data_IF_341930586397
#
_entry.id   IF_341930586397
#
_cell.length_a   1.000
_cell.length_b   1.000
_cell.length_c   1.000
_cell.angle_alpha   90.00
_cell.angle_beta   90.00
_cell.angle_gamma   90.00
#
_symmetry.space_group_name_H-M   'P 1'
#
loop_
_entity.id
_entity.type
_entity.pdbx_description
1 polymer ?
#
# COMPACT_ATOMS: atom_id res chain seq x y z
N UNK A 1 14.94 57.03 -45.56
CA UNK A 1 13.88 57.92 -45.03
C UNK A 1 13.48 57.82 -44.14
N UNK A 2 14.13 58.19 -42.89
CA UNK A 2 13.66 59.79 -41.54
C UNK A 2 12.16 60.08 -41.22
N UNK A 3 13.00 59.86 -40.41
CA UNK A 3 11.19 60.29 -39.22
C UNK A 3 11.33 59.31 -38.35
N UNK A 4 10.94 59.83 -36.78
CA UNK A 4 11.37 60.82 -35.84
C UNK A 4 10.72 61.02 -34.45
N UNK A 5 11.94 61.11 -33.60
CA UNK A 5 12.16 61.34 -32.81
C UNK A 5 11.20 62.08 -31.65
N UNK A 6 10.39 61.64 -31.13
CA UNK A 6 9.88 62.53 -30.16
C UNK A 6 9.92 62.64 -28.51
N UNK A 7 10.76 63.04 -28.09
CA UNK A 7 11.11 62.99 -26.52
C UNK A 7 9.91 64.08 -25.86
N UNK A 8 9.31 63.37 -24.76
CA UNK A 8 8.42 63.99 -23.51
C UNK A 8 8.85 63.90 -22.40
N UNK A 9 9.81 65.48 -21.99
CA UNK A 9 9.82 65.92 -21.02
C UNK A 9 9.05 66.00 -19.76
N UNK A 10 8.63 65.62 -18.40
CA UNK A 10 7.81 65.41 -17.70
C UNK A 10 8.87 65.84 -16.62
N UNK A 11 8.82 67.25 -16.06
CA UNK A 11 8.92 67.69 -15.38
C UNK A 11 8.64 67.19 -13.79
N UNK A 12 10.00 67.79 -13.18
CA UNK A 12 9.93 66.69 -11.29
C UNK A 12 9.80 67.85 -11.37
N UNK A 13 8.40 67.84 -9.74
CA UNK A 13 7.62 68.29 -8.95
C UNK A 13 8.68 67.93 -7.40
N UNK A 14 9.14 68.62 -7.04
CA UNK A 14 10.01 68.60 -5.40
C UNK A 14 8.78 69.37 -4.72
N UNK A 15 7.95 68.03 -4.01
CA UNK A 15 7.51 68.04 -2.40
C UNK A 15 8.32 67.40 -1.75
N UNK A 16 8.74 68.26 -0.71
CA UNK A 16 9.78 68.42 0.29
C UNK A 16 8.73 68.04 1.28
N UNK A 17 8.52 66.48 1.82
CA UNK A 17 7.76 66.15 2.46
C UNK A 17 8.71 66.08 4.32
N UNK A 18 7.85 66.21 5.12
CA UNK A 18 8.44 66.84 6.53
C UNK A 18 8.68 65.67 7.12
N UNK A 19 9.53 65.53 7.45
CA UNK A 19 10.47 64.03 7.92
C UNK A 19 10.12 63.94 9.91
N UNK A 20 8.67 63.79 9.97
CA UNK A 20 8.26 63.56 11.32
C UNK A 20 9.06 62.15 12.02
N UNK A 21 10.20 62.79 12.45
CA UNK A 21 11.19 61.87 13.34
C UNK A 21 10.65 61.18 14.70
N UNK A 22 9.38 60.44 14.70
CA UNK A 22 9.30 59.83 16.09
C UNK A 22 10.16 58.26 16.02
N UNK A 23 10.87 58.59 17.02
CA UNK A 23 11.56 57.68 17.68
C UNK A 23 10.96 56.64 18.26
N UNK A 24 10.35 56.24 18.10
CA UNK A 24 9.28 54.76 18.84
C UNK A 24 10.80 54.18 18.92
N UNK A 25 11.23 53.84 19.84
CA UNK A 25 12.18 52.65 20.47
C UNK A 25 11.67 51.30 19.76
N UNK A 26 12.14 50.57 19.09
CA UNK A 26 11.02 49.05 18.41
C UNK A 26 12.33 48.36 19.48
N UNK A 27 11.67 47.85 20.12
CA UNK A 27 12.55 47.04 20.87
C UNK A 27 12.22 45.61 20.66
N UNK A 28 13.77 45.09 19.91
CA UNK A 28 14.09 43.99 19.40
C UNK A 28 13.85 42.68 20.25
N UNK A 29 13.81 41.36 19.89
CA UNK A 29 13.72 40.30 20.49
C UNK A 29 14.60 39.04 19.79
N UNK A 30 15.92 38.84 20.42
CA UNK A 30 16.42 37.30 19.59
C UNK A 30 15.56 36.22 20.30
N UNK A 31 15.30 35.47 18.61
CA UNK A 31 14.62 33.94 19.46
C UNK A 31 15.80 32.94 18.74
N UNK A 32 16.17 31.99 19.71
CA UNK A 32 17.19 30.79 18.91
C UNK A 32 15.79 29.71 18.90
N UNK A 33 16.20 29.68 17.43
CA UNK A 33 14.94 28.65 16.98
C UNK A 33 15.90 27.18 16.42
N UNK A 34 15.26 26.03 17.09
CA UNK A 34 16.13 24.78 17.08
C UNK A 34 15.38 23.70 16.16
N UNK A 35 16.28 23.78 15.08
CA UNK A 35 15.71 22.83 13.70
C UNK A 35 16.15 21.49 14.17
N UNK A 36 16.15 20.05 14.28
CA UNK A 36 17.14 18.82 14.51
C UNK A 36 18.26 19.30 15.33
N UNK A 37 19.57 19.14 14.58
CA UNK A 37 20.82 19.60 15.49
C UNK A 37 21.19 20.72 15.65
N UNK A 38 20.69 21.22 13.98
CA UNK A 38 20.80 23.17 14.11
C UNK A 38 20.25 23.87 15.06
N UNK A 39 20.89 24.92 15.33
CA UNK A 39 19.94 25.84 15.87
C UNK A 39 20.70 27.56 14.96
N UNK A 40 19.15 28.04 14.84
CA UNK A 40 19.85 29.26 13.93
C UNK A 40 19.08 30.04 14.46
N UNK A 41 19.48 32.04 14.78
CA UNK A 41 19.28 33.50 15.83
C UNK A 41 18.41 33.82 14.93
N UNK A 42 16.97 34.17 15.43
CA UNK A 42 16.70 34.97 14.38
C UNK A 42 16.32 36.29 15.22
N UNK A 43 16.77 37.45 14.95
CA UNK A 43 16.80 39.13 15.66
C UNK A 43 15.13 39.48 15.08
N UNK A 44 14.07 39.99 15.72
CA UNK A 44 12.89 40.49 15.20
C UNK A 44 11.95 41.60 16.36
N UNK A 45 11.40 42.47 16.02
CA UNK A 45 10.40 43.29 16.44
C UNK A 45 9.84 42.36 17.88
N UNK A 46 9.64 42.75 18.60
CA UNK A 46 8.57 42.20 19.45
C UNK A 46 7.23 42.43 18.91
N UNK A 47 6.78 43.79 18.32
CA UNK A 47 5.55 43.99 17.21
C UNK A 47 5.42 43.48 16.44
N UNK A 48 6.53 42.46 15.34
CA UNK A 48 6.59 41.51 15.02
C UNK A 48 5.25 40.43 14.70
N UNK A 49 4.36 40.05 13.75
CA UNK A 49 4.05 39.15 14.12
C UNK A 49 4.39 37.65 13.72
N UNK A 50 3.87 36.47 14.56
CA UNK A 50 4.04 35.06 14.37
C UNK A 50 4.67 34.85 12.54
N UNK A 51 3.37 35.10 11.52
CA UNK A 51 3.75 35.27 10.36
C UNK A 51 5.01 36.10 9.58
N UNK A 52 5.04 37.11 10.34
CA UNK A 52 6.46 37.71 10.28
C UNK A 52 7.86 36.72 10.44
N UNK A 53 8.23 36.12 11.62
CA UNK A 53 8.68 35.27 12.34
C UNK A 53 8.49 34.33 11.38
N UNK A 54 7.96 33.62 10.97
CA UNK A 54 7.95 32.10 10.10
C UNK A 54 8.54 32.83 8.57
N UNK A 55 8.21 34.02 8.33
CA UNK A 55 9.03 34.48 6.88
C UNK A 55 10.41 34.14 7.40
N UNK A 56 10.58 35.29 8.27
CA UNK A 56 12.20 34.94 8.44
C UNK A 56 13.02 33.65 8.74
N UNK A 57 11.98 32.69 9.33
CA UNK A 57 12.58 31.55 9.17
C UNK A 57 12.80 30.67 7.86
N UNK A 58 11.70 30.94 7.04
CA UNK A 58 12.26 30.49 5.79
C UNK A 58 12.92 31.38 4.82
N UNK A 59 13.85 32.43 4.98
CA UNK A 59 14.58 32.88 4.29
C UNK A 59 16.07 32.29 5.07
N UNK A 60 16.22 31.62 6.31
CA UNK A 60 17.01 31.45 6.84
C UNK A 60 16.96 29.76 6.77
N UNK A 61 16.05 28.76 6.17
CA UNK A 61 15.97 27.39 6.45
C UNK A 61 15.70 27.00 5.14
N UNK A 62 14.81 27.71 4.24
CA UNK A 62 14.40 27.35 3.31
C UNK A 62 12.93 26.07 3.57
N UNK A 63 12.44 26.44 4.75
CA UNK A 63 10.69 25.75 5.07
C UNK A 63 9.46 26.47 5.29
N UNK A 64 9.12 26.44 4.04
CA UNK A 64 8.09 27.05 3.44
C UNK A 64 7.18 27.73 4.96
N UNK A 65 6.16 28.72 5.10
CA UNK A 65 5.40 29.04 6.30
C UNK A 65 4.28 28.04 6.96
N UNK A 66 3.51 27.71 5.65
CA UNK A 66 2.97 26.48 5.64
C UNK A 66 3.54 25.40 6.36
N UNK A 67 4.96 24.76 5.98
CA UNK A 67 5.20 23.77 6.52
C UNK A 67 6.01 23.83 7.94
N UNK A 68 5.97 24.95 8.42
CA UNK A 68 6.46 25.28 9.49
C UNK A 68 5.95 24.93 10.69
N UNK A 69 5.86 24.11 11.74
CA UNK A 69 4.82 23.46 13.07
C UNK A 69 6.19 24.08 14.18
N UNK A 70 5.78 25.11 15.27
CA UNK A 70 6.21 25.32 16.26
C UNK A 70 5.27 25.19 17.59
N UNK A 71 5.56 23.91 17.89
CA UNK A 71 4.81 23.26 19.05
C UNK A 71 5.02 23.58 20.56
N UNK A 72 5.77 24.43 20.50
CA UNK A 72 6.17 25.09 21.89
C UNK A 72 5.91 26.74 21.65
N UNK A 73 5.82 27.14 20.79
CA UNK A 73 5.36 28.46 20.32
C UNK A 73 4.15 28.78 20.84
N UNK A 74 3.53 29.19 21.75
CA UNK A 74 1.87 29.43 22.84
C UNK A 74 1.57 30.62 22.31
N UNK A 75 0.00 31.07 22.58
CA UNK A 75 -0.55 31.90 23.19
C UNK A 75 -1.61 31.08 24.03
N UNK A 76 -1.09 31.13 25.32
CA UNK A 76 -2.40 30.89 26.42
C UNK A 76 -2.05 29.14 26.51
N UNK A 77 -2.87 28.33 26.24
CA UNK A 77 -3.46 26.77 25.91
C UNK A 77 -2.97 26.28 24.70
N UNK A 78 -3.35 27.29 23.52
CA UNK A 78 -2.69 26.99 22.22
C UNK A 78 -1.87 27.22 21.77
N UNK A 79 -0.99 26.70 20.24
CA UNK A 79 -0.28 27.03 19.42
C UNK A 79 -0.72 28.97 19.22
N UNK A 80 0.15 29.30 19.08
CA UNK A 80 0.27 31.24 18.49
C UNK A 80 -0.25 31.40 16.98
N UNK A 81 -1.37 31.88 16.79
CA UNK A 81 -1.75 32.00 15.71
C UNK A 81 -0.73 32.82 14.72
N UNK A 82 -1.10 32.74 13.47
CA UNK A 82 0.03 33.86 12.17
C UNK A 82 -0.22 35.34 12.94
N UNK A 83 -1.44 35.74 13.54
CA UNK A 83 -1.79 37.23 13.51
C UNK A 83 -1.00 37.42 14.97
N UNK A 84 -0.64 36.66 16.07
CA UNK A 84 -0.36 36.97 17.03
C UNK A 84 1.10 37.23 17.03
N UNK A 85 1.69 39.25 18.02
CA UNK A 85 2.24 39.46 17.96
C UNK A 85 3.73 38.56 18.55
N UNK A 86 4.74 38.71 18.78
CA UNK A 86 5.80 38.37 19.62
C UNK A 86 5.46 38.65 21.03
N UNK A 87 4.80 40.06 21.12
CA UNK A 87 4.81 40.69 22.44
C UNK A 87 3.78 39.57 23.19
N UNK A 88 2.39 39.88 22.84
CA UNK A 88 0.91 39.24 22.87
C UNK A 88 1.89 37.91 23.31
N UNK A 89 3.03 36.68 23.18
CA UNK A 89 3.25 35.54 23.72
C UNK A 89 3.47 35.70 25.08
N UNK A 90 4.25 36.78 25.48
CA UNK A 90 4.53 37.14 26.49
C UNK A 90 5.68 36.54 27.09
N UNK A 91 6.26 35.46 27.90
CA UNK A 91 7.88 35.07 28.41
C UNK A 91 7.25 33.61 26.95
N UNK A 92 8.40 34.25 26.13
CA UNK A 92 9.09 33.27 25.08
C UNK A 92 9.66 32.20 25.48
N UNK A 93 9.47 30.73 24.88
CA UNK A 93 10.86 29.61 25.80
C UNK A 93 11.87 30.11 25.00
N UNK A 94 13.04 29.37 25.55
CA UNK A 94 14.55 29.62 25.72
C UNK A 94 14.64 29.34 24.39
N UNK A 95 14.34 28.43 23.65
CA UNK A 95 14.22 27.56 22.46
C UNK A 95 13.62 27.49 21.67
N UNK A 96 12.74 28.20 20.58
CA UNK A 96 11.29 27.65 19.55
C UNK A 96 11.98 26.64 19.13
N UNK A 97 10.97 25.45 18.95
CA UNK A 97 11.33 24.09 18.15
C UNK A 97 10.49 24.06 17.04
N UNK A 98 11.45 24.27 15.69
CA UNK A 98 11.26 24.27 14.95
C UNK A 98 10.65 22.75 13.72
N UNK A 99 9.67 22.07 13.64
CA UNK A 99 9.63 21.05 12.78
C UNK A 99 8.79 21.66 11.16
N UNK A 100 9.69 20.95 10.40
CA UNK A 100 9.63 20.98 8.65
C UNK A 100 10.43 20.62 8.13
N UNK A 101 10.33 20.83 6.55
CA UNK A 101 11.13 19.89 5.77
C UNK A 101 11.02 21.27 4.72
N UNK A 102 12.57 21.71 4.09
CA UNK A 102 12.80 22.18 3.03
C UNK A 102 12.22 22.08 1.93
N UNK A 103 11.92 23.23 1.19
CA UNK A 103 10.97 22.71 -0.80
C UNK A 103 12.23 22.19 -1.54
N UNK A 104 13.57 22.44 -0.56
CA UNK A 104 14.62 22.20 -1.58
C UNK A 104 14.93 20.16 -1.21
N UNK A 105 14.83 19.76 0.24
CA UNK A 105 14.63 18.54 0.73
C UNK A 105 13.38 18.14 0.57
N UNK A 106 12.32 18.48 0.02
CA UNK A 106 11.14 18.00 -0.72
C UNK A 106 11.77 17.08 -1.99
N UNK A 107 12.22 18.32 -2.81
CA UNK A 107 12.48 17.97 -4.12
C UNK A 107 13.25 17.63 -4.16
N UNK A 108 14.27 17.16 -3.50
CA UNK A 108 15.25 16.44 -3.55
C UNK A 108 15.11 14.73 -3.21
N UNK A 109 14.68 14.93 -2.36
CA UNK A 109 13.68 13.35 -2.18
C UNK A 109 12.94 12.94 -3.40
N UNK A 110 12.31 13.70 -3.92
CA UNK A 110 11.50 13.40 -5.19
C UNK A 110 12.03 13.48 -6.50
N UNK A 111 13.23 14.33 -6.36
CA UNK A 111 14.04 14.31 -7.41
C UNK A 111 15.29 12.32 -6.86
N UNK A 112 15.22 12.39 -5.89
CA UNK A 112 15.50 11.24 -5.44
C UNK A 112 15.19 9.78 -5.84
N UNK A 113 14.04 9.99 -5.60
CA UNK A 113 12.43 9.01 -5.83
C UNK A 113 12.63 8.88 -7.17
N UNK A 114 12.42 10.22 -8.50
CA UNK A 114 12.56 9.68 -9.68
C UNK A 114 13.62 9.44 -10.15
N UNK A 115 14.71 9.46 -10.29
CA UNK A 115 16.10 9.29 -10.11
C UNK A 115 16.58 7.47 -9.62
N UNK A 116 15.68 7.11 -8.40
CA UNK A 116 15.29 5.57 -8.11
C UNK A 116 14.37 4.81 -9.14
N UNK A 117 13.21 5.55 -9.16
CA UNK A 117 12.37 5.48 -10.41
C UNK A 117 12.78 4.65 -11.79
N UNK A 118 13.72 5.79 -12.46
CA UNK A 118 14.80 5.99 -13.54
C UNK A 118 15.61 5.00 -13.42
N UNK A 119 16.20 4.84 -12.11
CA UNK A 119 17.55 3.55 -12.24
C UNK A 119 16.76 2.34 -11.89
N UNK A 120 15.73 2.41 -11.19
CA UNK A 120 15.11 0.79 -10.97
C UNK A 120 15.38 0.02 -12.29
N UNK A 121 15.61 -1.39 -11.82
CA UNK A 121 15.54 -2.19 -12.80
C UNK A 121 14.96 -2.33 -14.20
N UNK A 122 14.75 -1.52 -14.89
CA UNK A 122 13.32 -2.18 -15.76
C UNK A 122 12.59 -3.37 -15.33
N UNK A 123 11.38 -3.10 -14.58
CA UNK A 123 10.52 -4.42 -14.18
C UNK A 123 10.69 -5.18 -15.33
N UNK A 124 10.95 -5.97 -15.73
CA UNK A 124 10.97 -7.03 -16.87
C UNK A 124 9.75 -7.39 -17.14
N UNK A 125 8.81 -7.27 -17.81
CA UNK A 125 6.93 -7.55 -17.71
C UNK A 125 7.27 -8.67 -17.59
N UNK A 126 6.84 -9.58 -16.60
CA UNK A 126 6.75 -10.87 -16.33
C UNK A 126 5.51 -11.54 -17.70
N UNK A 127 5.03 -11.06 -18.49
CA UNK A 127 3.78 -10.91 -19.07
C UNK A 127 4.37 -11.70 -20.81
N UNK A 128 5.60 -11.43 -20.96
CA UNK A 128 6.53 -12.20 -22.52
C UNK A 128 6.95 -13.39 -22.07
N UNK A 129 6.83 -14.46 -21.12
CA UNK A 129 7.05 -15.72 -21.09
C UNK A 129 5.98 -16.40 -20.04
N UNK A 130 5.16 -17.02 -20.13
CA UNK A 130 4.23 -18.10 -19.60
C UNK A 130 5.46 -19.02 -19.89
N UNK A 131 6.48 -19.17 -20.87
CA UNK A 131 7.26 -20.84 -21.15
C UNK A 131 8.49 -20.02 -19.87
N UNK A 132 8.81 -19.42 -19.14
CA UNK A 132 9.82 -19.31 -18.28
C UNK A 132 9.02 -19.39 -17.07
N UNK A 133 7.41 -19.48 -17.02
CA UNK A 133 7.37 -19.72 -15.99
C UNK A 133 7.07 -21.57 -15.15
N UNK A 134 7.40 -22.50 -16.02
CA UNK A 134 7.22 -23.92 -16.38
C UNK A 134 8.81 -24.39 -15.63
N UNK A 135 9.71 -23.88 -15.05
CA UNK A 135 10.79 -23.87 -14.97
C UNK A 135 11.29 -23.96 -12.95
N UNK A 136 11.13 -24.61 -12.47
CA UNK A 136 11.23 -24.61 -10.62
C UNK A 136 12.63 -23.89 -10.63
N UNK A 137 12.34 -22.60 -10.14
CA UNK A 137 13.64 -21.77 -9.64
C UNK A 137 13.97 -22.47 -8.18
N UNK A 138 14.96 -23.60 -8.28
CA UNK A 138 15.63 -24.09 -7.07
C UNK A 138 16.58 -23.01 -6.50
N UNK A 139 16.68 -21.82 -6.30
CA UNK A 139 17.27 -21.31 -5.79
C UNK A 139 17.46 -21.46 -4.02
N UNK A 140 16.13 -22.27 -3.26
CA UNK A 140 16.24 -21.94 -1.62
C UNK A 140 17.24 -23.41 -1.53
N UNK A 141 17.34 -24.47 -2.20
CA UNK A 141 18.32 -25.27 -1.76
C UNK A 141 19.56 -25.25 -2.56
N UNK A 142 20.47 -23.32 -2.90
CA UNK A 142 21.47 -23.04 -3.07
C UNK A 142 22.16 -22.61 -1.80
N UNK A 143 22.87 -23.16 -1.31
CA UNK A 143 24.36 -22.79 -0.13
C UNK A 143 24.61 -21.30 -0.25
N UNK A 144 24.71 -20.77 -1.52
CA UNK A 144 24.88 -19.56 -1.60
C UNK A 144 24.00 -18.49 -0.82
N UNK A 145 22.94 -19.01 -1.54
CA UNK A 145 21.62 -18.19 -1.37
C UNK A 145 21.09 -18.03 0.38
N UNK A 146 21.10 -19.43 0.67
CA UNK A 146 21.09 -19.84 1.87
C UNK A 146 21.74 -18.41 2.71
N UNK A 147 23.41 -19.06 2.54
CA UNK A 147 24.43 -17.98 3.02
C UNK A 147 23.81 -16.44 3.02
N UNK A 148 23.19 -15.99 1.92
CA UNK A 148 23.04 -14.54 1.58
C UNK A 148 22.12 -14.09 2.39
N UNK A 149 20.76 -15.37 3.10
CA UNK A 149 19.83 -15.24 3.72
C UNK A 149 20.05 -14.76 5.09
N UNK A 150 20.67 -15.40 5.69
CA UNK A 150 21.36 -15.48 6.73
C UNK A 150 22.64 -14.18 7.01
N UNK A 151 22.81 -13.59 6.01
CA UNK A 151 23.73 -12.54 6.57
C UNK A 151 22.70 -11.27 6.22
N UNK A 152 21.85 -11.72 5.56
CA UNK A 152 20.44 -10.79 5.45
C UNK A 152 20.06 -10.00 6.86
N UNK A 153 19.43 -11.55 7.54
CA UNK A 153 19.05 -11.86 8.47
C UNK A 153 19.53 -11.19 9.51
N UNK A 154 21.15 -11.18 9.80
CA UNK A 154 21.88 -10.71 10.72
C UNK A 154 21.96 -9.32 10.66
N UNK A 155 22.00 -8.68 9.28
CA UNK A 155 21.75 -7.21 9.27
C UNK A 155 20.93 -6.18 9.17
N UNK A 156 19.13 -7.08 9.64
CA UNK A 156 18.30 -6.15 9.79
C UNK A 156 17.76 -6.88 10.69
N UNK A 157 18.31 -7.97 11.80
CA UNK A 157 17.74 -8.58 12.87
C UNK A 157 17.17 -7.24 14.08
N UNK A 158 15.82 -8.12 14.28
CA UNK A 158 15.23 -7.14 15.01
C UNK A 158 13.86 -6.67 14.50
N UNK A 159 13.12 -6.60 13.00
CA UNK A 159 12.53 -5.90 12.47
C UNK A 159 11.29 -6.06 14.29
N UNK A 160 11.09 -4.88 14.21
CA UNK A 160 9.97 -4.31 15.36
C UNK A 160 8.56 -4.68 14.76
N UNK A 161 7.38 -5.39 15.48
CA UNK A 161 6.38 -5.18 14.67
C UNK A 161 5.32 -3.84 14.68
N UNK A 162 4.25 -3.86 13.96
CA UNK A 162 3.58 -2.52 14.54
C UNK A 162 2.76 -3.28 15.84
N UNK A 163 1.97 -4.40 15.57
CA UNK A 163 1.32 -5.07 16.33
C UNK A 163 1.69 -5.94 17.13
N UNK A 164 0.76 -6.24 18.08
CA UNK A 164 1.47 -8.42 18.56
C UNK A 164 0.83 -9.19 17.48
N UNK A 165 1.55 -10.33 17.66
CA UNK A 165 1.26 -11.55 17.31
C UNK A 165 0.14 -12.23 17.35
N UNK A 166 -0.76 -12.98 17.38
CA UNK A 166 -1.53 -13.49 17.70
C UNK A 166 -1.96 -14.94 18.06
N UNK A 167 -1.96 -15.86 18.78
CA UNK A 167 -2.36 -16.94 19.04
C UNK A 167 -2.96 -17.73 17.82
N UNK A 168 -2.63 -19.13 17.41
CA UNK A 168 -3.29 -19.93 16.50
C UNK A 168 -3.84 -19.21 15.08
N UNK A 169 -2.76 -17.67 14.79
CA UNK A 169 -3.35 -17.39 13.75
C UNK A 169 -2.50 -18.10 12.61
N UNK A 170 -2.37 -17.75 11.21
CA UNK A 170 -1.39 -18.01 10.15
C UNK A 170 -1.02 -16.98 9.67
N UNK A 171 -0.36 -17.15 8.77
CA UNK A 171 0.90 -15.73 8.22
C UNK A 171 0.35 -15.64 6.77
N UNK A 172 0.04 -14.62 6.50
CA UNK A 172 -0.60 -14.02 5.22
C UNK A 172 0.55 -12.82 5.12
N UNK A 173 1.29 -13.06 3.53
CA UNK A 173 2.48 -11.94 3.17
C UNK A 173 1.93 -11.09 2.04
N UNK A 174 1.67 -10.07 1.89
CA UNK A 174 1.25 -9.59 0.99
C UNK A 174 2.55 -7.86 0.08
N UNK A 175 2.38 -8.51 -1.25
CA UNK A 175 3.04 -7.52 -2.17
C UNK A 175 1.82 -6.24 -2.14
N UNK A 176 2.53 -5.26 -2.62
CA UNK A 176 1.74 -3.84 -2.76
C UNK A 176 1.61 -3.28 -4.39
N UNK A 177 2.87 -3.31 -5.16
CA UNK A 177 2.42 -2.60 -6.33
C UNK A 177 1.98 -3.99 -7.35
N UNK A 178 1.02 -3.58 -7.60
CA UNK A 178 0.11 -4.46 -8.73
C UNK A 178 -0.12 -5.61 -8.46
N UNK A 179 -0.17 -5.65 -7.09
CA UNK A 179 -0.82 -6.76 -5.93
C UNK A 179 -1.93 -5.87 -5.14
N UNK A 180 -1.78 -4.45 -4.90
CA UNK A 180 -2.87 -4.13 -3.71
C UNK A 180 -3.29 -2.98 -4.47
N UNK A 181 -2.64 -2.30 -5.09
CA UNK A 181 -2.22 -0.99 -5.83
C UNK A 181 -1.81 -1.01 -6.94
N UNK A 182 -2.02 -0.51 -8.06
CA UNK A 182 -1.96 -0.11 -9.41
C UNK A 182 -0.94 1.41 -9.12
N UNK A 183 0.55 1.49 -9.10
CA UNK A 183 1.51 2.27 -8.80
C UNK A 183 1.57 3.18 -10.37
N UNK A 184 0.83 3.14 -11.51
CA UNK A 184 1.80 3.24 -12.98
C UNK A 184 0.50 3.79 -13.71
N UNK A 185 -0.93 3.83 -13.39
CA UNK A 185 -1.80 4.54 -13.81
C UNK A 185 -2.22 6.02 -13.11
N UNK A 186 -2.35 6.84 -13.52
CA UNK A 186 -2.55 8.61 -12.53
C UNK A 186 -3.62 8.84 -12.05
N UNK A 187 -3.48 9.05 -11.09
CA UNK A 187 -4.81 9.09 -10.63
C UNK A 187 -5.16 10.42 -9.26
N UNK A 188 -5.96 11.05 -9.58
CA UNK A 188 -6.14 12.23 -8.22
C UNK A 188 -5.68 11.74 -6.29
N UNK A 189 -6.26 10.37 -6.27
CA UNK A 189 -6.02 10.06 -4.98
C UNK A 189 -5.82 8.22 -4.83
N UNK A 190 -4.64 7.74 -3.80
CA UNK A 190 -4.54 6.36 -4.25
C UNK A 190 -5.88 5.41 -3.78
N UNK A 191 -6.61 6.07 -3.44
CA UNK A 191 -8.03 5.33 -3.71
C UNK A 191 -8.55 4.68 -4.79
N UNK A 192 -8.46 5.45 -5.98
CA UNK A 192 -9.22 5.44 -7.18
C UNK A 192 -7.25 4.49 -7.95
N UNK A 193 -6.70 3.71 -7.46
CA UNK A 193 -5.58 3.20 -7.89
C UNK A 193 -5.75 1.95 -6.97
N UNK A 194 -6.33 2.04 -5.22
CA UNK A 194 -6.31 0.73 -4.99
C UNK A 194 -7.38 -0.46 -5.69
N UNK A 195 -6.45 -1.44 -5.50
CA UNK A 195 -7.53 -2.80 -5.75
C UNK A 195 -9.27 -2.77 -5.38
N UNK A 196 -9.68 -3.15 -5.92
CA UNK A 196 -11.35 -3.82 -5.70
C UNK A 196 -10.90 -5.07 -4.41
N UNK A 197 -12.18 -4.68 -3.56
CA UNK A 197 -12.29 -5.22 -2.48
C UNK A 197 -10.86 -5.29 -1.36
N UNK A 198 -9.79 -4.46 -1.34
CA UNK A 198 -8.95 -4.39 -0.32
C UNK A 198 -9.07 -4.48 0.81
N UNK A 199 -10.09 -3.68 1.50
CA UNK A 199 -10.40 -3.71 2.84
C UNK A 199 -11.66 -4.87 3.00
N UNK A 200 -12.46 -5.34 2.37
CA UNK A 200 -13.14 -6.22 2.66
C UNK A 200 -12.06 -7.96 3.05
N UNK A 201 -11.13 -7.66 2.14
CA UNK A 201 -10.52 -8.62 2.04
C UNK A 201 -9.17 -8.89 3.20
N UNK A 202 -8.92 -7.91 3.33
CA UNK A 202 -7.71 -7.90 4.78
C UNK A 202 -8.55 -7.51 5.78
N UNK A 203 -10.20 -7.41 5.84
CA UNK A 203 -10.84 -7.56 7.21
C UNK A 203 -11.19 -9.13 7.46
N UNK A 204 -11.57 -9.69 6.59
CA UNK A 204 -11.44 -11.40 6.25
C UNK A 204 -10.71 -12.11 6.73
N UNK A 205 -9.44 -11.80 6.12
CA UNK A 205 -8.15 -12.33 6.19
C UNK A 205 -7.36 -12.29 7.71
N UNK A 206 -7.98 -11.57 8.19
CA UNK A 206 -7.24 -10.80 9.52
C UNK A 206 -8.41 -11.83 10.58
N UNK A 207 -9.00 -11.81 10.31
CA UNK A 207 -9.67 -13.39 11.03
C UNK A 207 -9.16 -14.82 11.55
N UNK A 208 -8.34 -14.99 10.41
CA UNK A 208 -7.10 -16.22 10.60
C UNK A 208 -5.70 -16.03 10.53
N UNK A 209 -5.45 -15.07 10.02
CA UNK A 209 -4.16 -14.29 9.66
C UNK A 209 -3.74 -13.50 10.29
N UNK A 210 -2.38 -13.26 10.59
CA UNK A 210 -1.56 -11.94 10.88
C UNK A 210 -1.14 -11.67 9.12
N UNK A 211 -0.97 -10.51 9.23
CA UNK A 211 -1.22 -9.79 8.09
C UNK A 211 0.69 -8.85 7.95
N UNK A 212 1.36 -9.30 6.92
CA UNK A 212 2.73 -8.90 6.67
C UNK A 212 2.58 -8.12 5.23
N UNK A 213 2.83 -6.97 4.83
CA UNK A 213 3.06 -6.46 3.97
C UNK A 213 4.38 -6.12 3.54
N UNK A 214 4.89 -6.53 2.50
CA UNK A 214 6.03 -6.63 2.05
C UNK A 214 6.30 -5.86 0.64
N UNK A 215 6.89 -4.60 0.35
CA UNK A 215 7.32 -4.31 -1.32
C UNK A 215 9.20 -4.56 -1.29
N UNK A 216 9.13 -4.51 -2.56
CA UNK A 216 10.20 -4.18 -3.55
C UNK A 216 10.99 -2.50 -3.41
N UNK A 217 10.36 -1.62 -2.25
CA UNK A 217 10.21 -0.16 -2.43
C UNK A 217 10.70 0.05 -1.08
N UNK A 218 11.40 1.27 -1.09
CA UNK A 218 11.66 1.63 0.31
C UNK A 218 10.32 1.96 1.33
N UNK A 219 11.07 1.90 2.42
CA UNK A 219 10.01 1.94 3.91
C UNK A 219 9.15 3.28 3.67
N UNK A 220 9.80 4.33 3.53
CA UNK A 220 8.94 5.87 3.38
C UNK A 220 7.61 5.05 2.73
N UNK A 221 7.96 4.65 1.23
CA UNK A 221 6.79 4.35 0.01
C UNK A 221 5.87 3.31 0.88
N UNK A 222 6.59 2.42 1.18
CA UNK A 222 5.95 1.03 2.07
C UNK A 222 5.01 1.86 2.57
N UNK A 223 5.06 2.92 3.59
CA UNK A 223 4.16 3.43 5.40
C UNK A 223 3.59 4.55 4.16
N UNK A 224 4.01 5.35 3.26
CA UNK A 224 3.35 5.88 2.47
C UNK A 224 1.83 5.66 2.05
N UNK A 225 2.12 4.29 1.45
CA UNK A 225 0.98 4.06 0.68
C UNK A 225 -0.08 3.47 1.04
N UNK A 226 0.47 2.65 2.41
CA UNK A 226 0.01 1.63 3.45
C UNK A 226 -1.20 2.87 4.15
N UNK A 227 -0.84 4.48 4.47
CA UNK A 227 -1.61 5.22 4.73
C UNK A 227 -2.22 5.95 4.13
N UNK A 228 -1.95 5.97 2.98
CA UNK A 228 -2.89 7.09 1.82
C UNK A 228 -3.82 6.12 1.61
N UNK A 229 -3.56 4.77 1.43
CA UNK A 229 -4.59 3.45 1.24
C UNK A 229 -5.72 3.23 2.40
N UNK A 230 -5.84 3.73 3.57
CA UNK A 230 -6.13 3.48 4.93
C UNK A 230 -6.10 2.47 5.23
N UNK A 231 -4.76 1.44 5.00
CA UNK A 231 -4.73 0.21 5.60
C UNK A 231 -4.06 0.10 6.69
N UNK A 232 -3.06 1.47 7.17
CA UNK A 232 -2.70 1.26 8.45
C UNK A 232 -4.00 1.65 9.51
N UNK A 233 -4.78 2.52 9.24
CA UNK A 233 -5.66 2.92 10.04
C UNK A 233 -7.00 2.27 10.75
N UNK A 234 -7.46 0.79 9.31
CA UNK A 234 -8.77 0.26 9.64
C UNK A 234 -8.80 0.10 10.63
N UNK A 235 -10.44 0.41 11.18
CA UNK A 235 -10.97 -0.46 12.38
C UNK A 235 -11.03 -1.75 12.55
N UNK A 236 -10.82 -2.86 11.74
CA UNK A 236 -11.43 -4.09 11.35
C UNK A 236 -10.21 -5.00 11.44
N UNK A 237 -8.87 -4.41 11.14
CA UNK A 237 -7.66 -4.94 11.37
C UNK A 237 -6.53 -4.50 11.16
N UNK A 238 -5.98 -4.96 11.62
CA UNK A 238 -4.10 -4.77 11.76
C UNK A 238 -3.28 -5.16 11.42
N UNK A 239 -2.26 -4.41 10.64
CA UNK A 239 -1.08 -4.75 9.80
C UNK A 239 -0.10 -4.93 10.73
N UNK A 240 0.43 -6.65 10.74
CA UNK A 240 1.79 -7.10 11.90
C UNK A 240 2.75 -6.27 11.86
N UNK A 241 3.35 -6.34 10.04
CA UNK A 241 4.52 -5.50 10.18
C UNK A 241 4.50 -4.97 8.68
N UNK A 242 5.57 -4.56 8.26
CA UNK A 242 6.14 -3.44 7.48
C UNK A 242 7.36 -4.14 6.77
N UNK A 243 7.64 -4.44 5.81
CA UNK A 243 8.76 -4.85 5.06
C UNK A 243 9.12 -4.36 3.87
N UNK A 244 10.30 -4.02 3.91
CA UNK A 244 11.11 -3.32 2.68
C UNK A 244 11.88 -4.42 1.79
N UNK A 245 12.37 -3.12 0.46
CA UNK A 245 13.49 -3.73 -0.33
C UNK A 245 14.86 -4.11 0.73
N UNK A 246 15.19 -3.60 1.83
CA UNK A 246 15.77 -4.13 2.43
C UNK A 246 16.43 -5.20 2.72
N UNK A 247 15.12 -6.13 3.10
CA UNK A 247 15.23 -7.72 3.49
C UNK A 247 14.99 -8.24 2.68
N UNK A 248 15.51 -7.96 0.73
CA UNK A 248 15.09 -8.99 -0.49
C UNK A 248 17.03 -9.35 -0.24
N UNK A 249 17.35 -10.67 -1.31
CA UNK A 249 18.46 -10.98 -1.42
C UNK A 249 18.17 -10.71 -3.11
N UNK A 250 19.57 -11.13 -3.54
CA UNK A 250 19.94 -10.91 -4.75
C UNK A 250 20.19 -12.28 -5.51
N UNK A 251 19.34 -13.10 -6.52
CA UNK A 251 20.14 -14.56 -7.39
C UNK A 251 20.38 -14.19 -8.40
N UNK A 252 20.49 -15.47 -8.85
CA UNK A 252 20.85 -15.42 -10.57
C UNK A 252 20.20 -16.60 -10.95
N UNK A 253 19.68 -16.68 -12.00
CA UNK A 253 19.56 -18.14 -12.47
C UNK A 253 19.73 -18.27 -14.28
N UNK A 254 20.03 -18.69 -14.78
CA UNK A 254 20.11 -18.98 -16.00
C UNK A 254 19.23 -18.46 -17.30
N UNK A 255 17.45 -18.47 -16.82
CA UNK A 255 16.91 -17.76 -17.28
C UNK A 255 15.94 -17.07 -17.41
N UNK A 256 16.29 -15.92 -15.84
CA UNK A 256 16.52 -14.64 -15.77
C UNK A 256 17.41 -13.71 -15.22
N UNK A 257 18.43 -14.01 -15.23
CA UNK A 257 19.76 -13.44 -14.82
C UNK A 257 19.79 -13.32 -13.66
N UNK A 258 20.11 -11.95 -13.43
CA UNK A 258 20.21 -11.22 -11.88
C UNK A 258 19.10 -10.54 -11.46
N UNK A 259 18.35 -10.90 -10.37
CA UNK A 259 17.04 -10.43 -9.74
C UNK A 259 17.53 -10.15 -7.84
N UNK A 260 16.16 -9.73 -7.68
CA UNK A 260 15.76 -9.66 -5.94
C UNK A 260 14.76 -10.34 -6.37
N UNK A 261 14.86 -11.36 -5.05
CA UNK A 261 13.44 -12.10 -4.51
C UNK A 261 13.22 -11.46 -3.37
N UNK A 262 12.08 -12.44 -2.81
CA UNK A 262 11.46 -11.94 -0.92
C UNK A 262 11.51 -13.00 -0.46
N UNK A 263 13.04 -13.45 0.31
CA UNK A 263 12.82 -14.89 0.95
C UNK A 263 12.23 -14.87 2.48
N UNK A 264 11.02 -15.92 2.08
CA UNK A 264 9.88 -15.88 3.66
C UNK A 264 11.01 -16.01 4.84
N UNK A 265 11.79 -16.80 4.47
CA UNK A 265 13.03 -17.32 5.83
C UNK A 265 13.35 -16.54 6.66
N UNK A 266 13.87 -14.55 5.74
CA UNK A 266 13.81 -13.33 6.55
C UNK A 266 12.75 -13.29 7.68
N UNK A 267 11.34 -13.48 7.28
CA UNK A 267 10.36 -13.11 8.24
C UNK A 267 10.43 -14.65 8.68
N UNK A 268 10.72 -15.58 8.69
CA UNK A 268 10.48 -16.51 9.68
C UNK A 268 11.82 -16.79 10.92
N UNK A 269 12.86 -15.97 10.47
CA UNK A 269 13.73 -15.94 11.40
C UNK A 269 13.75 -14.62 12.42
N UNK A 270 12.81 -13.72 11.99
CA UNK A 270 12.45 -12.77 12.93
C UNK A 270 11.98 -13.30 14.81
N UNK A 271 12.60 -12.75 15.94
CA UNK A 271 12.10 -13.28 17.13
C UNK A 271 10.70 -13.77 17.29
N UNK A 272 9.64 -12.63 17.13
CA UNK A 272 8.27 -12.45 16.97
C UNK A 272 7.93 -13.35 16.18
N UNK A 273 8.16 -14.09 14.59
CA UNK A 273 8.17 -15.06 13.85
C UNK A 273 8.35 -16.58 14.66
N UNK A 274 9.12 -16.92 15.31
CA UNK A 274 9.88 -17.96 15.60
C UNK A 274 9.07 -18.05 16.93
N UNK A 275 8.87 -17.47 17.52
CA UNK A 275 7.63 -17.37 19.28
C UNK A 275 6.29 -17.75 18.88
N UNK A 276 5.61 -17.59 17.41
CA UNK A 276 4.50 -18.04 17.29
C UNK A 276 4.81 -19.30 16.01
N UNK A 277 5.73 -19.89 16.02
CA UNK A 277 6.15 -20.61 14.98
C UNK A 277 5.81 -20.54 13.21
N UNK A 278 5.73 -19.16 12.80
CA UNK A 278 5.92 -19.09 11.41
C UNK A 278 6.80 -19.99 10.66
N UNK A 279 6.15 -20.19 9.70
CA UNK A 279 7.36 -21.22 8.81
C UNK A 279 6.28 -21.69 7.50
N UNK A 280 6.65 -22.67 6.39
CA UNK A 280 6.22 -22.68 5.40
C UNK A 280 5.05 -23.92 5.75
N UNK A 281 4.26 -24.40 6.53
CA UNK A 281 3.53 -24.88 6.87
C UNK A 281 1.93 -23.98 6.92
N UNK A 282 2.16 -22.92 7.81
CA UNK A 282 1.08 -22.24 7.39
C UNK A 282 1.47 -20.22 7.52
N UNK A 283 2.23 -20.49 6.29
CA UNK A 283 2.87 -19.03 5.08
C UNK A 283 2.04 -19.05 4.25
N UNK A 284 1.50 -18.19 3.81
CA UNK A 284 1.12 -17.65 1.98
C UNK A 284 1.81 -16.78 1.88
N UNK A 285 2.46 -16.36 0.77
CA UNK A 285 2.46 -14.87 0.35
C UNK A 285 1.87 -14.89 -0.72
N UNK A 286 1.06 -13.50 -1.37
CA UNK A 286 0.59 -12.78 -2.92
C UNK A 286 1.96 -12.11 -3.55
N UNK A 287 2.00 -12.39 -4.56
CA UNK A 287 2.55 -11.10 -5.02
C UNK A 287 2.39 -11.42 -6.91
N UNK A 288 2.29 -10.37 -7.34
CA UNK A 288 2.35 -10.65 -9.18
C UNK A 288 3.92 -11.15 -9.63
N UNK A 289 4.77 -10.87 -8.99
CA UNK A 289 5.92 -11.76 -9.99
C UNK A 289 6.00 -13.13 -9.33
N UNK A 290 6.22 -13.84 -10.02
CA UNK A 290 6.93 -15.39 -9.67
C UNK A 290 8.28 -15.42 -9.30
N UNK A 291 9.08 -14.30 -9.67
CA UNK A 291 10.35 -14.37 -8.58
C UNK A 291 10.46 -14.19 -8.08
N UNK A 292 9.86 -13.42 -6.85
CA UNK A 292 9.90 -12.88 -5.65
C UNK A 292 9.87 -14.50 -4.88
N UNK A 293 9.21 -15.39 -5.57
CA UNK A 293 8.88 -16.89 -4.78
C UNK A 293 9.98 -17.40 -4.81
N UNK A 294 11.46 -17.08 -5.89
CA UNK A 294 12.49 -18.17 -5.30
C UNK A 294 13.25 -18.51 -4.36
N UNK A 295 12.98 -17.91 -2.85
CA UNK A 295 13.69 -18.89 -1.78
C UNK A 295 12.65 -19.74 -1.62
N UNK A 296 11.57 -19.80 -2.23
CA UNK A 296 9.84 -20.12 -0.89
C UNK A 296 8.97 -20.70 -2.07
N UNK A 297 9.37 -21.53 -3.19
CA UNK A 297 8.42 -21.54 -4.48
C UNK A 297 6.61 -22.58 -4.06
N UNK A 298 7.19 -23.04 -2.68
CA UNK A 298 5.68 -23.52 -2.46
C UNK A 298 4.55 -22.62 -1.15
N UNK A 299 5.43 -21.41 -0.50
CA UNK A 299 4.35 -20.52 -0.30
C UNK A 299 3.98 -19.42 -0.98
N UNK A 300 4.51 -19.62 -2.60
CA UNK A 300 4.07 -18.17 -2.96
C UNK A 300 2.62 -18.57 -4.15
N UNK A 301 1.93 -17.36 -4.06
CA UNK A 301 0.63 -17.57 -5.33
C UNK A 301 0.99 -16.63 -5.71
N UNK A 302 1.34 -16.62 -7.41
CA UNK A 302 1.27 -15.59 -7.88
C UNK A 302 -0.14 -15.13 -8.31
N UNK A 303 -0.22 -13.37 -7.73
CA UNK A 303 -1.85 -12.86 -8.25
C UNK A 303 -1.90 -12.55 -9.25
N UNK A 304 -2.94 -12.43 -10.25
CA UNK A 304 -3.10 -11.24 -11.65
C UNK A 304 -2.88 -9.96 -10.99
N UNK A 305 -1.69 -9.34 -11.93
CA UNK A 305 -0.96 -8.20 -11.62
C UNK A 305 -2.58 -6.74 -12.06
N UNK A 306 -2.60 -6.03 -10.96
CA UNK A 306 -3.99 -5.13 -11.20
C UNK A 306 -2.79 -4.18 -11.93
N UNK A 307 -3.44 -3.72 -13.04
CA UNK A 307 -2.69 -2.76 -13.73
C UNK A 307 -4.02 -2.20 -14.57
N UNK A 308 -4.03 -0.66 -15.03
CA UNK A 308 -4.80 0.19 -15.62
C UNK A 308 -6.31 0.66 -14.86
N UNK A 309 -6.04 0.88 -13.89
CA UNK A 309 -6.90 1.06 -12.49
C UNK A 309 -8.33 1.78 -13.20
N UNK A 310 -8.58 2.78 -13.48
CA UNK A 310 -10.00 3.08 -14.30
C UNK A 310 -10.46 2.44 -15.38
N UNK A 311 -9.91 1.19 -15.99
CA UNK A 311 -10.49 0.75 -17.06
C UNK A 311 -11.06 -0.90 -16.17
N UNK A 312 -9.69 -1.20 -15.30
CA UNK A 312 -10.17 -2.82 -14.57
C UNK A 312 -10.43 -2.93 -13.02
N UNK A 313 -10.81 -1.77 -12.76
CA UNK A 313 -11.71 -2.04 -11.66
C UNK A 313 -12.93 -2.19 -11.56
N UNK A 314 -13.78 -2.07 -12.36
CA UNK A 314 -15.04 -2.58 -13.00
C UNK A 314 -15.40 -3.97 -12.85
N UNK A 315 -13.81 -4.49 -13.43
CA UNK A 315 -14.38 -6.07 -13.33
C UNK A 315 -13.25 -6.83 -12.85
N UNK A 316 -12.18 -6.26 -11.92
CA UNK A 316 -11.48 -7.22 -11.01
C UNK A 316 -12.34 -7.48 -9.59
N UNK A 317 -11.98 -9.16 -9.71
CA UNK A 317 -12.74 -9.84 -8.50
C UNK A 317 -11.61 -10.32 -7.69
N UNK A 318 -10.28 -10.51 -7.91
CA UNK A 318 -9.56 -11.44 -7.63
C UNK A 318 -8.95 -11.44 -6.28
N UNK A 319 -8.95 -10.12 -5.08
CA UNK A 319 -9.43 -10.09 -4.20
C UNK A 319 -10.43 -10.91 -3.57
N UNK A 320 -11.57 -10.61 -4.22
CA UNK A 320 -12.93 -11.43 -3.58
C UNK A 320 -12.67 -13.07 -3.87
N UNK A 321 -12.30 -13.55 -4.56
CA UNK A 321 -12.21 -14.90 -5.05
C UNK A 321 -10.80 -15.30 -3.75
N UNK A 322 -9.96 -14.77 -3.71
CA UNK A 322 -8.58 -15.20 -2.84
C UNK A 322 -9.14 -14.90 -1.20
N UNK A 323 -9.99 -14.14 -0.82
CA UNK A 323 -10.71 -14.34 0.06
C UNK A 323 -11.23 -15.67 0.56
N UNK A 324 -12.13 -16.15 -0.10
CA UNK A 324 -12.54 -17.43 -0.41
C UNK A 324 -11.25 -18.84 0.21
N UNK A 325 -10.56 -18.24 -0.67
CA UNK A 325 -9.47 -19.65 -0.94
C UNK A 325 -8.61 -19.25 0.66
N UNK A 326 -8.28 -18.50 1.03
CA UNK A 326 -7.37 -18.19 2.48
C UNK A 326 -8.12 -18.45 3.19
N UNK A 327 -9.29 -18.58 3.60
CA UNK A 327 -10.27 -18.83 4.62
C UNK A 327 -10.45 -20.33 4.73
N UNK A 328 -10.89 -20.94 3.54
CA UNK A 328 -10.70 -22.30 3.43
C UNK A 328 -9.77 -22.90 3.96
N UNK A 329 -8.32 -22.59 3.22
CA UNK A 329 -7.12 -23.02 3.68
C UNK A 329 -6.79 -22.90 5.22
N UNK A 330 -7.16 -21.75 5.98
CA UNK A 330 -7.36 -21.99 7.47
C UNK A 330 -8.37 -22.17 8.24
N UNK A 331 -9.12 -22.51 7.67
CA UNK A 331 -10.29 -23.17 8.37
C UNK A 331 -9.93 -24.41 8.33
N UNK A 332 -9.45 -25.13 7.30
CA UNK A 332 -9.41 -26.58 7.30
C UNK A 332 -7.82 -27.38 8.11
N UNK A 333 -7.25 -26.22 8.55
CA UNK A 333 -6.09 -25.94 9.00
C UNK A 333 -5.04 -26.84 8.38
N UNK A 334 -5.24 -27.16 6.72
CA UNK A 334 -4.19 -27.99 6.03
C UNK A 334 -2.78 -27.06 6.28
N UNK A 335 -1.56 -28.25 6.50
CA UNK A 335 -0.25 -28.04 6.18
C UNK A 335 -0.17 -27.57 4.49
N UNK A 336 0.24 -25.81 4.76
CA UNK A 336 0.16 -25.11 3.63
C UNK A 336 1.71 -25.92 2.20
N UNK A 337 2.33 -26.40 2.84
CA UNK A 337 3.42 -27.32 1.79
C UNK A 337 2.67 -28.28 1.32
N UNK A 338 1.59 -28.89 1.97
CA UNK A 338 0.86 -30.23 0.96
C UNK A 338 -0.20 -29.34 -0.71
N UNK A 339 -0.21 -27.90 -0.16
CA UNK A 339 -0.97 -27.23 -1.18
C UNK A 339 -0.35 -26.59 -2.56
N UNK A 340 -0.71 -26.69 -3.56
CA UNK A 340 -0.07 -26.37 -4.69
C UNK A 340 -0.86 -24.98 -5.65
N UNK A 341 -0.88 -24.02 -4.69
CA UNK A 341 -1.00 -22.71 -4.58
C UNK A 341 -1.54 -22.19 -5.74
N UNK A 342 -0.08 -23.03 -6.96
CA UNK A 342 -0.39 -22.47 -8.85
C UNK A 342 -1.75 -22.98 -8.95
N UNK A 343 -2.83 -23.59 -8.29
CA UNK A 343 -3.43 -24.29 -8.61
C UNK A 343 -5.17 -23.69 -7.53
N UNK A 344 -4.98 -23.00 -7.22
CA UNK A 344 -5.85 -22.87 -6.20
C UNK A 344 -7.51 -22.47 -6.45
N UNK A 345 -7.60 -21.91 -7.55
CA UNK A 345 -9.10 -22.43 -8.01
C UNK A 345 -9.32 -23.46 -8.36
N UNK A 346 -8.57 -24.37 -8.71
CA UNK A 346 -9.30 -25.52 -8.80
C UNK A 346 -9.46 -26.55 -7.42
N UNK A 347 -8.66 -26.15 -6.28
CA UNK A 347 -8.82 -26.45 -4.71
C UNK A 347 -10.24 -25.75 -4.14
N UNK A 348 -10.43 -24.54 -4.29
CA UNK A 348 -11.75 -23.91 -4.03
C UNK A 348 -12.75 -24.26 -4.44
N UNK A 349 -12.97 -25.05 -6.48
CA UNK A 349 -13.86 -26.27 -6.74
C UNK A 349 -14.05 -27.03 -6.46
N UNK A 350 -13.26 -27.91 -5.99
CA UNK A 350 -13.18 -29.22 -4.72
C UNK A 350 -13.54 -29.08 -4.02
N UNK A 351 -13.31 -28.12 -3.08
CA UNK A 351 -13.90 -28.31 -1.82
C UNK A 351 -15.62 -27.46 -1.88
N UNK A 352 -15.74 -26.83 -2.97
CA UNK A 352 -17.21 -26.56 -3.61
C UNK A 352 -17.92 -27.69 -4.00
N UNK A 353 -17.03 -28.73 -4.19
CA UNK A 353 -17.52 -30.36 -5.01
C UNK A 353 -17.98 -30.71 -3.96
N UNK A 354 -16.73 -30.70 -3.20
CA UNK A 354 -17.34 -32.03 -1.44
C UNK A 354 -18.22 -31.19 -0.62
N UNK A 355 -18.91 -30.30 -0.82
CA UNK A 355 -19.95 -29.64 -0.17
C UNK A 355 -19.53 -28.89 1.19
N UNK A 356 -18.46 -28.67 1.16
CA UNK A 356 -18.12 -28.19 2.22
C UNK A 356 -17.91 -26.97 2.85
N UNK A 357 -18.43 -26.24 1.69
CA UNK A 357 -18.78 -24.62 1.99
C UNK A 357 -20.23 -24.56 2.32
N UNK A 358 -20.27 -22.90 3.20
CA UNK A 358 -21.07 -22.65 3.36
C UNK A 358 -22.11 -22.44 2.09
N UNK A 359 -24.01 -22.10 2.06
CA UNK A 359 -24.73 -21.89 1.27
C UNK A 359 -24.12 -20.54 0.27
N UNK A 360 -23.62 -19.58 1.42
CA UNK A 360 -23.06 -17.97 1.40
C UNK A 360 -22.22 -18.38 -0.03
N UNK A 361 -21.16 -18.69 1.00
CA UNK A 361 -19.91 -19.30 -0.14
C UNK A 361 -20.03 -19.77 -1.41
N UNK A 362 -20.82 -20.98 -1.32
CA UNK A 362 -21.26 -22.22 -2.35
C UNK A 362 -21.78 -21.09 -3.35
N UNK A 363 -22.79 -19.76 -3.20
CA UNK A 363 -23.58 -19.33 -3.99
C UNK A 363 -22.26 -18.06 -4.45
N UNK A 364 -21.30 -17.63 -3.87
CA UNK A 364 -19.94 -16.57 -4.27
C UNK A 364 -19.39 -17.40 -5.37
N UNK A 365 -19.15 -18.63 -4.58
CA UNK A 365 -18.13 -19.19 -5.49
C UNK A 365 -18.38 -19.14 -7.24
N UNK A 366 -19.71 -19.78 -6.95
CA UNK A 366 -20.57 -20.19 -8.10
C UNK A 366 -20.53 -19.14 -9.45
N UNK A 367 -20.84 -17.70 -8.53
CA UNK A 367 -20.89 -16.38 -8.97
C UNK A 367 -19.83 -16.28 -9.91
N UNK A 368 -18.48 -16.26 -9.19
CA UNK A 368 -16.79 -16.34 -10.12
C UNK A 368 -16.74 -17.15 -11.10
N UNK A 369 -17.00 -18.50 -11.16
CA UNK A 369 -16.92 -19.16 -12.07
C UNK A 369 -18.29 -19.88 -12.30
N UNK A 370 -19.08 -18.67 -13.44
CA UNK A 370 -20.41 -19.43 -13.75
C UNK A 370 -20.09 -20.67 -15.29
N UNK A 371 -18.89 -20.45 -15.63
CA UNK A 371 -18.55 -21.34 -17.13
C UNK A 371 -17.75 -22.68 -16.13
N UNK A 372 -17.17 -23.08 -15.32
CA UNK A 372 -16.38 -24.15 -14.99
C UNK A 372 -17.79 -25.22 -14.85
N UNK A 373 -17.32 -26.44 -15.24
CA UNK A 373 -17.67 -27.83 -15.47
C UNK A 373 -18.44 -27.85 -14.06
N UNK A 374 -17.66 -27.98 -13.16
CA UNK A 374 -17.86 -27.97 -11.29
C UNK A 374 -19.58 -27.84 -11.21
N UNK A 375 -19.19 -26.05 -11.70
CA UNK A 375 -20.79 -25.24 -10.80
C UNK A 375 -21.48 -25.80 -11.78
N UNK A 376 -20.93 -25.85 -12.82
CA UNK A 376 -22.74 -26.47 -13.86
C UNK A 376 -23.25 -27.71 -13.79
N UNK A 377 -22.54 -28.53 -13.13
CA UNK A 377 -22.92 -30.10 -12.65
C UNK A 377 -23.54 -29.64 -11.56
N UNK A 378 -23.05 -28.98 -10.40
CA UNK A 378 -23.75 -28.57 -9.33
C UNK A 378 -25.07 -27.89 -9.01
N UNK A 379 -25.25 -27.00 -10.53
CA UNK A 379 -26.46 -26.03 -10.70
C UNK A 379 -27.62 -27.06 -11.28
N UNK A 380 -26.85 -27.85 -12.60
CA UNK A 380 -27.92 -29.11 -12.81
C UNK A 380 -28.31 -29.66 -11.98
N UNK A 381 -27.96 -30.17 -10.88
CA UNK A 381 -28.36 -30.83 -9.61
C UNK A 381 -29.17 -30.32 -8.61
N UNK A 382 -29.05 -28.88 -8.95
CA UNK A 382 -30.33 -28.48 -7.95
C UNK A 382 -31.18 -28.06 -7.96
N UNK A 383 -31.40 -28.42 -10.12
CA UNK A 383 -32.56 -27.80 -10.30
C UNK A 383 -33.87 -28.85 -9.88
N UNK A 384 -34.74 -28.99 -8.94
CA UNK A 384 -35.86 -29.94 -8.38
C UNK A 384 -36.22 -30.48 -9.98
N UNK A 385 -36.87 -31.91 -9.97
CA UNK A 385 -37.62 -32.51 -10.79
C UNK A 385 -38.88 -32.23 -11.24
N UNK A 386 -39.17 -31.24 -10.66
CA UNK A 386 -40.48 -30.19 -11.42
C UNK A 386 -40.59 -29.99 -12.63
N UNK A 387 -40.01 -30.00 -13.31
CA UNK A 387 -39.85 -29.72 -14.59
C UNK A 387 -40.42 -31.20 -15.34
N UNK A 388 -39.75 -32.31 -14.85
CA UNK A 388 -40.13 -33.73 -15.59
C UNK A 388 -41.28 -34.30 -15.05
N UNK A 389 -42.70 -33.13 -13.87
CA UNK A 389 -43.53 -33.44 -13.38
C UNK A 389 -44.44 -32.79 -14.23
N UNK A 390 -43.88 -31.73 -14.89
CA UNK A 390 -44.77 -30.38 -15.42
C UNK A 390 -44.79 -30.87 -17.35
N UNK A 391 -43.91 -32.07 -17.54
CA UNK A 391 -44.08 -32.79 -18.75
C UNK A 391 -44.72 -34.32 -19.15
N UNK A 392 -44.75 -34.68 -17.78
CA UNK A 392 -45.59 -35.98 -17.98
C UNK A 392 -47.16 -35.39 -17.44
N UNK A 393 -47.33 -34.75 -17.03
CA UNK A 393 -48.93 -34.31 -17.23
C UNK A 393 -49.57 -33.68 -18.35
N UNK A 394 -48.62 -32.64 -19.42
CA UNK A 394 -49.46 -32.51 -20.24
C UNK A 394 -49.41 -33.21 -21.20
N UNK A 395 -48.35 -34.44 -21.45
CA UNK A 395 -48.43 -35.61 -22.36
C UNK A 395 -50.02 -36.29 -21.63
N UNK A 396 -50.23 -36.61 -20.68
CA UNK A 396 -51.07 -37.84 -19.91
C UNK A 396 -52.77 -36.57 -20.68
N UNK A 397 -52.67 -35.31 -20.71
CA UNK A 397 -53.86 -34.60 -20.71
C UNK A 397 -53.92 -34.64 -22.26
N UNK A 398 -52.84 -34.55 -22.92
CA UNK A 398 -53.44 -34.69 -24.68
C UNK A 398 -53.80 -36.03 -24.82
N UNK A 399 -53.18 -37.26 -24.12
CA UNK A 399 -53.89 -38.60 -24.47
C UNK A 399 -55.44 -38.62 -24.27
N UNK A 400 -55.41 -37.99 -22.75
CA UNK A 400 -56.92 -38.39 -22.63
C UNK A 400 -57.96 -37.64 -23.45
N UNK A 401 -57.48 -36.22 -24.30
CA UNK A 401 -58.10 -34.94 -24.98
C UNK A 401 -58.19 -36.21 -26.23
N UNK A 402 -56.92 -37.17 -26.85
CA UNK A 402 -57.41 -37.68 -27.70
C UNK A 402 -58.05 -38.38 -27.98
N UNK A 403 -58.09 -39.35 -27.05
CA UNK A 403 -59.00 -40.41 -26.51
C UNK A 403 -60.51 -40.13 -26.60
N UNK A 404 -61.35 -38.90 -26.44
CA UNK A 404 -62.48 -38.28 -26.01
C UNK A 404 -63.33 -37.85 -27.62
N UNK A 405 -61.52 -37.98 -28.23
CA UNK A 405 -62.61 -37.42 -30.14
C UNK A 405 -62.30 -38.73 -30.67
N UNK A 406 -62.65 -39.83 -30.31
CA UNK A 406 -62.65 -41.47 -31.13
C UNK A 406 -64.06 -42.26 -30.36
N UNK A 407 -65.20 -41.45 -30.16
CA UNK A 407 -66.09 -42.09 -29.74
C UNK A 407 -67.12 -41.64 -30.24
#
# INVERSE_FOLDING_TARGET
MSGGVDDIDVDIDDHRDHRNNNNINDSTTTIEIKHGKASIHIEISKRSTIRELKRKIERETGIEPMNQKMPNLKLGKHLAPDEASIESLGKLPNKVMLLGKSTKDVTELKNLEKEMLEKAPEILDDFESDVLDSEPLLCYADPVYVARLAARVEKYKGLSPLNETREGKKLLVLDIDYTLFDHRTPGENAQELARPYLHDFLSSAYKRYDIVIWSATSMLWVKTKMQELGVLSHPSYKILALVDSGSMITVQTKERGIFNCKPLGWIWAQPWSQERGYDSSNTIMFDDLRRNFAMNPSSGLKIKPFRNAHTSRATDNELKKLKVYVDIIARENVDFKTLDHKKWERYVLKVLKEGKLSEHEAKEVNSFWPNSTVVRELLANQQPAAVAAQTGNQQQQQQQQLSLIHI
#
